data_IF_023690287836
#
_entry.id   IF_023690287836
#
_cell.length_a   1.000
_cell.length_b   1.000
_cell.length_c   1.000
_cell.angle_alpha   90.00
_cell.angle_beta   90.00
_cell.angle_gamma   90.00
#
_symmetry.space_group_name_H-M   'P 1'
#
loop_
_entity.id
_entity.type
_entity.pdbx_description
1 polymer ?
#
# COMPACT_ATOMS: atom_id res chain seq x y z
N UNK A 1 -31.70 -13.81 37.93
CA UNK A 1 -30.28 -13.38 37.82
C UNK A 1 -29.64 -14.33 38.32
N UNK A 2 -29.24 -15.08 37.75
CA UNK A 2 -28.29 -16.10 37.90
C UNK A 2 -26.91 -15.90 37.75
N UNK A 3 -25.94 -17.53 38.09
CA UNK A 3 -24.32 -17.25 37.12
C UNK A 3 -24.12 -17.48 35.86
N UNK A 4 -25.34 -18.10 35.17
CA UNK A 4 -25.35 -18.19 33.89
C UNK A 4 -25.71 -17.16 32.75
N UNK A 5 -26.61 -16.00 33.33
CA UNK A 5 -26.94 -14.85 32.56
C UNK A 5 -26.34 -13.92 32.73
N UNK A 6 -25.28 -13.92 33.81
CA UNK A 6 -24.23 -13.05 34.25
C UNK A 6 -23.05 -13.51 32.87
N UNK A 7 -22.84 -14.77 33.17
CA UNK A 7 -21.52 -14.90 32.17
C UNK A 7 -21.88 -14.89 30.77
N UNK A 8 -23.50 -14.61 30.76
CA UNK A 8 -23.31 -14.71 28.70
C UNK A 8 -23.51 -13.15 28.29
N UNK A 9 -23.52 -12.15 29.48
CA UNK A 9 -23.23 -11.23 28.98
C UNK A 9 -21.87 -10.69 29.07
N UNK A 10 -21.48 -11.32 29.99
CA UNK A 10 -19.94 -10.94 30.16
C UNK A 10 -19.40 -11.27 28.72
N UNK A 11 -19.68 -12.80 28.24
CA UNK A 11 -19.26 -13.29 26.90
C UNK A 11 -19.43 -12.35 25.81
N UNK A 12 -20.87 -11.59 25.70
CA UNK A 12 -21.22 -10.65 24.62
C UNK A 12 -20.60 -9.26 24.62
N UNK A 13 -20.13 -9.13 25.85
CA UNK A 13 -18.89 -7.47 26.11
C UNK A 13 -17.48 -8.02 25.43
N UNK A 14 -17.29 -9.21 26.00
CA UNK A 14 -16.01 -9.25 25.04
C UNK A 14 -16.24 -10.13 23.78
N UNK A 15 -17.15 -10.37 23.63
CA UNK A 15 -16.74 -10.68 21.59
C UNK A 15 -17.04 -9.15 20.95
N UNK A 16 -18.00 -8.73 21.93
CA UNK A 16 -18.42 -6.67 21.55
C UNK A 16 -16.74 -6.09 21.02
N UNK A 17 -16.44 -6.42 21.95
CA UNK A 17 -14.80 -5.89 22.23
C UNK A 17 -13.59 -6.28 21.61
N UNK A 18 -13.63 -7.71 20.98
CA UNK A 18 -13.28 -8.64 20.17
C UNK A 18 -13.19 -7.83 18.36
N UNK A 19 -14.70 -8.08 18.68
CA UNK A 19 -15.34 -7.41 17.36
C UNK A 19 -14.66 -5.86 16.51
N UNK A 20 -14.68 -4.90 17.79
CA UNK A 20 -14.40 -3.71 17.70
C UNK A 20 -13.03 -3.66 17.44
N UNK A 21 -11.62 -4.25 17.82
CA UNK A 21 -10.76 -4.70 17.61
C UNK A 21 -10.30 -4.91 16.11
N UNK A 22 -11.11 -6.47 15.88
CA UNK A 22 -10.63 -6.39 14.66
C UNK A 22 -11.31 -5.23 13.70
N UNK A 23 -11.96 -5.06 13.37
CA UNK A 23 -12.80 -3.80 12.68
C UNK A 23 -11.65 -2.89 12.47
N UNK A 24 -11.04 -2.41 13.83
CA UNK A 24 -9.76 -1.15 13.87
C UNK A 24 -8.63 -1.63 12.98
N UNK A 25 -8.16 -3.15 13.00
CA UNK A 25 -7.00 -3.72 12.54
C UNK A 25 -7.41 -3.77 11.14
N UNK A 26 -8.57 -4.24 10.46
CA UNK A 26 -9.02 -4.13 9.12
C UNK A 26 -8.86 -2.87 8.44
N UNK A 27 -9.20 -1.91 8.96
CA UNK A 27 -9.20 -0.34 8.60
C UNK A 27 -7.74 0.12 8.25
N UNK A 28 -7.03 -0.22 9.41
CA UNK A 28 -5.29 -0.32 9.20
C UNK A 28 -4.77 -1.04 8.53
N UNK A 29 -5.14 -2.00 8.29
CA UNK A 29 -5.12 -3.00 6.87
C UNK A 29 -5.07 -2.57 5.53
N UNK A 30 -6.02 -2.12 5.55
CA UNK A 30 -6.97 -1.40 3.95
C UNK A 30 -6.19 -0.38 3.73
N UNK A 31 -5.65 0.56 4.67
CA UNK A 31 -5.14 1.39 4.77
C UNK A 31 -3.55 1.46 4.31
N UNK A 32 -2.68 0.95 4.96
CA UNK A 32 -1.33 0.07 4.58
C UNK A 32 -1.32 -0.08 3.51
N UNK A 33 -2.48 -0.86 2.59
CA UNK A 33 -2.19 -1.45 1.46
C UNK A 33 -2.84 -0.16 0.25
N UNK A 34 -3.71 0.49 0.91
CA UNK A 34 -3.68 1.92 0.17
C UNK A 34 -2.42 2.26 0.02
N UNK A 35 -1.57 2.70 0.88
CA UNK A 35 -0.07 3.62 1.17
C UNK A 35 0.47 2.53 0.25
N UNK A 36 0.64 1.23 0.17
CA UNK A 36 1.16 0.19 -0.73
C UNK A 36 1.49 0.45 -2.16
N UNK A 37 -0.10 0.82 -2.74
CA UNK A 37 -0.26 0.80 -3.74
C UNK A 37 0.01 2.01 -4.52
N UNK A 38 0.06 3.22 -3.68
CA UNK A 38 0.34 4.57 -3.82
C UNK A 38 1.80 4.67 -3.84
N UNK A 39 2.39 3.75 -3.10
CA UNK A 39 4.44 3.97 -3.06
C UNK A 39 5.11 2.99 -4.18
N UNK A 40 3.74 2.17 -5.04
CA UNK A 40 4.15 1.31 -6.59
C UNK A 40 3.82 2.64 -7.64
N UNK A 41 2.84 3.01 -7.68
CA UNK A 41 2.21 3.79 -8.39
C UNK A 41 3.27 4.88 -8.94
N UNK A 42 3.93 5.45 -7.42
CA UNK A 42 4.78 6.18 -7.92
C UNK A 42 6.11 5.90 -7.90
N UNK A 43 6.90 5.11 -7.67
CA UNK A 43 7.67 4.41 -8.00
C UNK A 43 8.26 3.82 -9.43
N UNK A 44 6.89 2.93 -10.45
CA UNK A 44 6.41 2.79 -11.45
C UNK A 44 6.58 4.03 -12.46
N UNK A 45 6.00 5.16 -11.74
CA UNK A 45 6.35 6.60 -12.40
C UNK A 45 7.08 6.63 -12.50
N UNK A 46 8.20 6.88 -11.24
CA UNK A 46 9.55 7.31 -11.60
C UNK A 46 10.28 6.87 -12.09
N UNK A 47 10.21 5.27 -12.19
CA UNK A 47 10.98 4.15 -12.98
C UNK A 47 10.92 4.61 -14.25
N UNK A 48 9.75 4.94 -14.76
CA UNK A 48 9.30 5.11 -16.40
C UNK A 48 9.76 6.53 -16.52
N UNK A 49 9.95 8.05 -16.13
CA UNK A 49 10.39 8.91 -15.91
C UNK A 49 12.02 8.25 -16.60
N UNK A 50 12.87 7.54 -15.69
CA UNK A 50 14.22 7.31 -15.86
C UNK A 50 14.59 6.93 -16.55
N UNK A 51 13.50 5.80 -17.37
CA UNK A 51 13.94 4.84 -17.88
C UNK A 51 13.63 6.05 -19.75
N UNK A 52 12.65 6.64 -19.98
CA UNK A 52 12.80 7.65 -21.11
C UNK A 52 13.82 8.97 -20.79
N UNK A 53 14.51 9.41 -19.95
CA UNK A 53 15.06 10.16 -19.78
C UNK A 53 16.77 9.29 -20.60
N UNK A 54 17.22 7.93 -19.95
CA UNK A 54 18.03 7.61 -19.87
C UNK A 54 18.35 6.87 -22.11
N UNK A 55 17.00 6.75 -22.52
CA UNK A 55 16.41 6.54 -23.65
C UNK A 55 16.79 7.85 -24.73
N UNK A 56 16.45 9.31 -24.04
CA UNK A 56 16.31 10.17 -24.92
C UNK A 56 18.13 10.38 -24.48
N UNK A 57 18.86 10.20 -23.68
CA UNK A 57 20.32 10.46 -23.61
C UNK A 57 21.04 9.94 -24.81
N UNK A 58 20.94 8.80 -24.51
CA UNK A 58 21.04 7.53 -25.44
C UNK A 58 21.31 7.69 -27.02
N UNK A 59 19.58 8.64 -27.29
CA UNK A 59 19.71 8.48 -28.91
C UNK A 59 20.52 10.02 -29.19
N UNK A 60 20.51 10.57 -28.18
CA UNK A 60 21.38 12.10 -28.37
C UNK A 60 23.03 11.69 -28.98
N UNK A 61 23.32 10.95 -27.74
CA UNK A 61 24.65 10.40 -27.32
C UNK A 61 25.18 9.58 -29.45
N UNK A 62 23.98 8.90 -29.73
CA UNK A 62 24.07 8.02 -30.56
C UNK A 62 24.34 8.95 -31.96
N UNK A 63 23.15 10.31 -32.12
CA UNK A 63 23.40 11.32 -32.72
C UNK A 63 24.22 11.79 -33.42
N UNK A 64 25.08 12.13 -32.17
CA UNK A 64 26.19 13.38 -32.04
C UNK A 64 27.61 12.20 -32.33
N UNK A 65 27.74 11.15 -32.01
CA UNK A 65 28.79 10.00 -32.47
C UNK A 65 28.69 10.10 -34.48
N UNK A 66 27.33 9.55 -34.89
CA UNK A 66 26.78 9.99 -36.22
C UNK A 66 27.45 11.14 -36.77
N UNK A 67 27.43 12.11 -36.27
CA UNK A 67 28.54 13.70 -37.07
C UNK A 67 29.65 13.41 -36.99
N UNK A 68 30.21 12.94 -36.06
CA UNK A 68 32.00 12.36 -36.19
C UNK A 68 32.09 11.63 -36.76
N UNK A 69 32.77 11.34 -38.15
CA UNK A 69 33.58 9.80 -39.44
C UNK A 69 34.69 9.76 -38.13
#
# INVERSE_FOLDING_TARGET
RDAAQFRLVSEVEELNTSLAALKEKLLEAEQSLRNLEDTRMHLEKDLAVKTNSLFIDRQKCMAHRARYP
#
